data_IF_124353858493
#
_entry.id   IF_124353858493
#
_cell.length_a   1.000
_cell.length_b   1.000
_cell.length_c   1.000
_cell.angle_alpha   90.00
_cell.angle_beta   90.00
_cell.angle_gamma   90.00
#
_symmetry.space_group_name_H-M   'P 1'
#
loop_
_entity.id
_entity.type
_entity.pdbx_description
1 polymer ?
#
# COMPACT_ATOMS: atom_id res chain seq x y z
N UNK A 1 17.79 -33.88 -10.14
CA UNK A 1 16.63 -34.77 -9.86
C UNK A 1 15.56 -34.47 -10.81
N UNK A 2 15.44 -36.11 -11.87
CA UNK A 2 14.05 -35.45 -12.75
C UNK A 2 12.94 -35.58 -11.60
N UNK A 3 11.84 -34.49 -12.02
CA UNK A 3 10.46 -34.39 -11.31
C UNK A 3 10.09 -35.62 -11.85
N UNK A 4 9.01 -35.92 -10.53
CA UNK A 4 8.19 -37.41 -10.84
C UNK A 4 6.93 -37.09 -11.36
N UNK A 5 6.22 -37.56 -12.32
CA UNK A 5 5.22 -37.12 -13.19
C UNK A 5 3.87 -37.63 -12.38
N UNK A 6 3.11 -36.26 -12.14
CA UNK A 6 1.75 -36.08 -11.31
C UNK A 6 0.73 -37.41 -11.69
N UNK A 7 0.92 -38.01 -10.77
CA UNK A 7 -0.15 -39.14 -11.21
C UNK A 7 -1.46 -38.50 -11.33
N UNK A 8 -2.26 -39.21 -12.38
CA UNK A 8 -3.76 -38.80 -12.77
C UNK A 8 -4.65 -39.45 -11.81
N UNK A 9 -5.48 -39.12 -11.53
CA UNK A 9 -6.59 -39.51 -10.73
C UNK A 9 -7.38 -40.26 -11.43
N UNK A 10 -7.55 -41.92 -11.17
CA UNK A 10 -8.39 -42.71 -11.97
C UNK A 10 -10.08 -42.60 -12.69
N UNK A 11 -10.95 -41.27 -12.02
CA UNK A 11 -11.76 -40.53 -12.88
C UNK A 11 -11.71 -39.52 -13.43
N UNK A 12 -10.50 -38.80 -13.74
CA UNK A 12 -10.58 -37.71 -14.62
C UNK A 12 -10.97 -38.29 -15.89
N UNK A 13 -12.04 -37.69 -16.32
CA UNK A 13 -12.45 -37.74 -17.99
C UNK A 13 -11.55 -37.77 -18.57
N UNK A 14 -11.67 -38.82 -19.73
CA UNK A 14 -10.48 -38.41 -21.07
C UNK A 14 -10.69 -37.21 -21.23
N UNK A 15 -9.22 -35.66 -21.50
CA UNK A 15 -9.33 -35.04 -22.09
C UNK A 15 -9.75 -34.98 -23.33
N UNK A 16 -10.65 -34.09 -23.56
CA UNK A 16 -11.29 -33.80 -25.38
C UNK A 16 -10.29 -32.82 -25.71
N UNK A 17 -10.00 -33.32 -26.65
CA UNK A 17 -8.52 -32.47 -27.30
C UNK A 17 -9.37 -31.27 -27.66
N UNK A 18 -8.89 -30.29 -26.95
CA UNK A 18 -8.64 -28.85 -27.17
C UNK A 18 -8.82 -28.28 -28.79
N UNK A 19 -9.22 -28.05 -29.43
CA UNK A 19 -9.55 -27.74 -30.57
C UNK A 19 -8.66 -26.28 -30.07
N UNK A 20 -7.36 -26.38 -30.47
CA UNK A 20 -6.58 -25.02 -30.45
C UNK A 20 -7.47 -24.37 -31.75
N UNK A 21 -8.42 -23.47 -31.08
CA UNK A 21 -9.42 -22.09 -32.34
C UNK A 21 -7.69 -21.22 -32.54
N UNK A 22 -7.47 -21.50 -34.23
CA UNK A 22 -7.01 -20.08 -34.59
C UNK A 22 -7.07 -18.86 -34.32
N UNK A 23 -5.60 -18.33 -33.56
CA UNK A 23 -5.85 -16.91 -32.93
C UNK A 23 -6.42 -15.94 -34.21
N UNK A 24 -7.35 -14.98 -33.88
CA UNK A 24 -7.88 -14.02 -34.99
C UNK A 24 -6.92 -13.66 -35.19
N UNK A 25 -6.96 -13.00 -36.21
CA UNK A 25 -5.77 -12.44 -37.30
C UNK A 25 -5.88 -10.22 -36.73
N UNK A 26 -4.59 -10.08 -36.70
CA UNK A 26 -4.32 -8.73 -35.48
C UNK A 26 -5.66 -7.79 -36.19
N UNK A 27 -6.15 -7.04 -35.96
CA UNK A 27 -7.28 -5.71 -36.22
C UNK A 27 -6.07 -4.91 -36.41
N UNK A 28 -5.77 -4.57 -37.66
CA UNK A 28 -5.34 -2.99 -37.66
C UNK A 28 -5.71 -2.18 -37.41
N UNK A 29 -4.62 -1.75 -36.31
CA UNK A 29 -5.58 0.05 -36.21
C UNK A 29 -5.23 0.70 -36.98
N UNK A 30 -5.97 1.69 -36.69
CA UNK A 30 -5.96 2.98 -37.34
C UNK A 30 -4.63 3.99 -37.17
N UNK A 31 -4.47 4.70 -37.68
CA UNK A 31 -3.17 5.52 -37.84
C UNK A 31 -3.08 6.46 -36.41
N UNK A 32 -4.51 6.89 -36.08
CA UNK A 32 -4.85 7.48 -34.86
C UNK A 32 -4.81 7.16 -33.62
N UNK A 33 -5.60 5.64 -33.40
CA UNK A 33 -4.98 4.92 -32.57
C UNK A 33 -3.25 4.51 -32.34
N UNK A 34 -2.64 4.50 -33.27
CA UNK A 34 -1.43 4.37 -33.05
C UNK A 34 -0.35 5.76 -32.83
N UNK A 35 -0.51 6.77 -33.12
CA UNK A 35 -0.40 7.89 -32.49
C UNK A 35 -0.81 7.98 -31.12
N UNK A 36 -1.99 7.76 -30.58
CA UNK A 36 -2.48 7.18 -29.12
C UNK A 36 -1.51 6.68 -28.09
N UNK A 37 -1.42 5.10 -28.62
CA UNK A 37 -0.77 4.20 -28.13
C UNK A 37 0.97 4.95 -28.32
N UNK A 38 1.64 5.38 -28.81
CA UNK A 38 2.88 6.38 -28.82
C UNK A 38 2.65 7.35 -27.49
N UNK A 39 1.65 7.99 -27.68
CA UNK A 39 1.78 8.83 -26.92
C UNK A 39 1.45 8.40 -25.04
N UNK A 40 0.61 7.22 -24.92
CA UNK A 40 0.40 7.15 -23.52
C UNK A 40 2.11 5.89 -23.32
N UNK A 41 2.57 5.54 -24.30
CA UNK A 41 4.02 5.11 -24.58
C UNK A 41 4.70 5.71 -23.77
N UNK A 42 4.72 7.12 -24.31
CA UNK A 42 6.01 7.98 -23.78
C UNK A 42 5.46 8.59 -22.39
N UNK A 43 4.11 8.46 -22.14
CA UNK A 43 3.63 9.16 -20.52
C UNK A 43 4.28 8.21 -19.80
N UNK A 44 3.89 6.88 -19.64
CA UNK A 44 4.44 5.77 -18.91
C UNK A 44 5.60 6.16 -18.84
N UNK A 45 6.91 5.84 -19.70
CA UNK A 45 8.24 5.85 -20.21
C UNK A 45 8.46 7.05 -19.26
N UNK A 46 8.03 8.05 -18.95
CA UNK A 46 8.58 9.47 -17.63
C UNK A 46 8.20 8.98 -16.47
N UNK A 47 6.62 8.13 -16.23
CA UNK A 47 6.23 8.04 -15.11
C UNK A 47 7.68 7.24 -14.38
N UNK A 48 7.84 6.34 -15.46
CA UNK A 48 8.91 5.28 -14.77
C UNK A 48 9.96 5.96 -14.34
N UNK A 49 10.37 6.98 -15.09
CA UNK A 49 11.96 7.65 -15.37
C UNK A 49 11.74 8.40 -13.52
N UNK A 50 10.61 8.75 -13.78
CA UNK A 50 10.72 9.70 -11.98
C UNK A 50 9.73 8.02 -10.80
N UNK A 51 10.07 6.99 -11.29
CA UNK A 51 9.73 6.28 -10.43
C UNK A 51 11.00 6.06 -9.58
N UNK A 52 12.33 5.62 -10.81
CA UNK A 52 13.24 5.33 -10.96
C UNK A 52 13.92 6.35 -9.78
N UNK A 53 14.21 7.44 -10.33
CA UNK A 53 14.25 8.86 -9.53
C UNK A 53 14.30 8.70 -8.19
N UNK A 54 13.13 8.73 -7.91
CA UNK A 54 12.29 8.31 -6.57
C UNK A 54 12.63 7.16 -5.90
N UNK A 55 12.63 5.76 -6.27
CA UNK A 55 13.55 4.63 -5.44
C UNK A 55 15.10 5.25 -5.14
N UNK A 56 16.06 6.03 -6.39
CA UNK A 56 17.44 6.21 -5.85
C UNK A 56 17.39 7.10 -4.71
N UNK A 57 16.76 8.24 -4.45
CA UNK A 57 16.38 8.81 -3.42
C UNK A 57 16.22 8.03 -1.81
N UNK A 58 15.65 6.93 -2.32
CA UNK A 58 15.35 5.81 -0.98
C UNK A 58 16.62 6.23 -0.08
N UNK A 59 17.05 6.20 1.23
CA UNK A 59 17.89 5.46 1.85
C UNK A 59 17.60 5.00 2.95
N UNK A 60 17.84 3.41 3.39
CA UNK A 60 17.26 3.14 4.59
C UNK A 60 17.62 3.51 5.61
N UNK A 61 16.62 3.73 6.52
CA UNK A 61 16.97 4.34 7.96
C UNK A 61 17.66 3.01 8.79
N UNK A 62 18.90 3.12 9.20
CA UNK A 62 19.88 2.58 10.03
C UNK A 62 19.38 3.24 11.47
N UNK A 63 18.55 2.16 12.48
CA UNK A 63 18.96 2.38 13.66
C UNK A 63 19.96 2.01 14.49
N UNK A 64 20.41 2.75 15.54
CA UNK A 64 21.57 2.00 16.65
C UNK A 64 20.77 0.71 16.90
N UNK A 65 19.65 0.73 17.32
CA UNK A 65 19.12 -0.18 18.28
C UNK A 65 18.18 -1.77 17.40
N UNK A 66 18.33 -2.75 17.72
CA UNK A 66 17.21 -3.68 16.36
C UNK A 66 15.93 -3.54 17.08
N UNK A 67 15.22 -2.64 17.94
CA UNK A 67 13.96 -2.58 18.09
C UNK A 67 13.46 -0.69 17.27
N UNK A 68 14.70 0.21 17.13
CA UNK A 68 14.15 1.14 16.54
C UNK A 68 14.51 1.91 17.16
N UNK A 69 13.50 3.18 17.20
CA UNK A 69 13.18 4.44 18.03
C UNK A 69 12.32 4.04 19.09
N UNK A 70 11.78 4.64 20.48
CA UNK A 70 11.14 4.61 20.93
C UNK A 70 9.98 6.05 20.79
N UNK A 71 9.01 5.75 20.82
CA UNK A 71 7.87 6.97 20.39
C UNK A 71 7.52 7.64 21.61
N UNK A 72 7.21 8.59 21.78
CA UNK A 72 7.08 9.31 23.00
C UNK A 72 5.18 9.14 23.23
N UNK A 73 4.98 9.34 23.99
CA UNK A 73 3.60 9.20 24.90
C UNK A 73 2.46 9.49 24.10
N UNK A 74 1.35 9.29 23.52
CA UNK A 74 -0.24 10.43 22.62
C UNK A 74 0.04 9.67 21.38
N UNK A 75 1.79 9.40 20.82
CA UNK A 75 2.02 9.27 19.55
C UNK A 75 1.25 8.54 18.06
N UNK A 76 0.38 8.79 17.32
CA UNK A 76 0.04 8.28 16.77
C UNK A 76 0.37 7.16 15.32
N UNK A 77 0.55 6.50 15.47
CA UNK A 77 0.98 5.12 14.75
C UNK A 77 -0.18 4.26 13.91
N UNK A 78 0.82 3.64 13.12
CA UNK A 78 -0.07 2.26 12.17
C UNK A 78 1.09 1.27 11.78
N UNK A 79 0.78 0.16 11.79
CA UNK A 79 1.19 -1.05 11.87
C UNK A 79 1.98 -1.16 10.40
N UNK A 80 2.85 -1.65 10.18
CA UNK A 80 3.59 -1.95 8.51
C UNK A 80 2.56 -1.83 7.30
N UNK A 81 1.39 -3.06 7.54
CA UNK A 81 -0.11 -3.32 6.62
C UNK A 81 -0.45 -2.46 5.96
N UNK A 82 -1.18 -1.23 7.80
CA UNK A 82 -2.13 -0.46 7.64
C UNK A 82 -1.30 0.96 6.77
N UNK A 83 -0.31 1.11 7.41
CA UNK A 83 0.22 2.23 6.24
C UNK A 83 0.68 1.98 4.67
N UNK A 84 0.85 0.70 4.66
CA UNK A 84 1.30 0.35 3.13
C UNK A 84 -0.61 0.82 2.38
N UNK A 85 -1.64 0.48 3.26
CA UNK A 85 -2.77 0.24 1.96
C UNK A 85 -3.14 1.80 2.85
N UNK A 86 -3.09 2.74 3.69
CA UNK A 86 -3.82 3.84 3.99
C UNK A 86 -2.76 4.89 3.18
N UNK A 87 -1.11 5.06 2.95
CA UNK A 87 -0.30 5.71 2.22
C UNK A 87 0.13 5.65 0.83
N UNK A 88 -0.38 4.14 0.63
CA UNK A 88 0.17 3.56 -0.91
C UNK A 88 1.37 3.58 -0.79
N UNK A 89 2.55 3.48 0.23
CA UNK A 89 4.12 3.22 0.28
C UNK A 89 4.32 1.60 0.22
N UNK A 90 5.17 1.55 -0.50
CA UNK A 90 5.91 0.23 -0.40
C UNK A 90 6.85 0.06 0.65
N UNK A 91 7.35 -1.30 0.98
CA UNK A 91 8.14 -1.97 2.09
C UNK A 91 9.36 -1.22 2.16
N UNK A 92 10.05 -0.88 0.84
CA UNK A 92 11.13 -0.49 0.73
C UNK A 92 11.28 1.06 0.85
N UNK A 93 9.86 1.82 0.65
CA UNK A 93 9.87 2.98 1.49
C UNK A 93 9.48 3.27 2.82
N UNK A 94 8.99 2.28 3.74
CA UNK A 94 8.89 2.06 4.63
C UNK A 94 9.90 1.68 5.56
N UNK A 95 11.13 1.05 5.29
CA UNK A 95 12.43 0.95 5.72
C UNK A 95 13.40 2.37 5.49
N UNK A 96 12.73 3.37 4.87
CA UNK A 96 13.33 4.65 5.09
C UNK A 96 13.01 5.82 6.43
N UNK A 97 12.23 4.84 7.23
CA UNK A 97 11.35 5.95 7.84
C UNK A 97 11.70 5.47 9.48
N UNK A 98 11.75 6.06 10.19
CA UNK A 98 12.12 5.64 11.94
C UNK A 98 10.99 4.43 12.04
N UNK A 99 11.25 3.59 12.71
CA UNK A 99 10.25 2.89 13.50
C UNK A 99 9.90 2.57 14.78
N UNK A 100 9.25 1.93 15.16
CA UNK A 100 9.46 1.20 16.76
C UNK A 100 9.27 -0.20 16.69
N UNK A 101 9.68 -1.01 17.19
CA UNK A 101 9.62 -2.52 17.19
C UNK A 101 9.20 -2.84 18.51
N UNK A 102 8.39 -3.76 18.37
CA UNK A 102 7.87 -4.24 19.69
C UNK A 102 8.75 -5.72 19.84
N UNK A 103 8.05 -6.38 21.31
CA UNK A 103 8.70 -7.68 21.55
C UNK A 103 8.81 -8.57 20.72
N UNK A 104 7.37 -8.68 20.53
CA UNK A 104 6.80 -9.26 18.87
C UNK A 104 7.40 -9.01 17.61
N UNK A 105 7.15 -9.88 16.40
CA UNK A 105 7.15 -9.03 14.97
C UNK A 105 6.53 -7.59 14.39
N UNK A 106 6.18 -7.53 15.30
CA UNK A 106 5.09 -6.10 14.73
C UNK A 106 6.31 -4.88 15.35
N UNK A 107 5.92 -4.26 14.23
CA UNK A 107 6.53 -2.99 13.75
C UNK A 107 5.60 -1.85 13.70
N UNK A 108 5.81 -0.79 14.34
CA UNK A 108 4.94 0.57 14.28
C UNK A 108 5.48 1.87 13.20
N UNK A 109 4.77 2.52 12.47
CA UNK A 109 5.56 3.77 11.85
C UNK A 109 4.48 4.71 12.43
N UNK A 110 5.18 6.00 12.81
CA UNK A 110 4.65 7.23 12.70
C UNK A 110 3.93 7.82 11.87
N UNK A 111 2.22 8.11 12.14
CA UNK A 111 1.75 8.52 11.08
C UNK A 111 2.31 9.75 10.34
N UNK A 112 2.91 10.92 10.98
CA UNK A 112 3.56 12.26 10.81
C UNK A 112 4.58 11.74 9.63
N UNK A 113 5.43 10.82 10.13
CA UNK A 113 6.28 10.40 9.20
C UNK A 113 5.90 9.32 7.52
N UNK A 114 4.64 8.60 7.82
CA UNK A 114 4.30 7.96 6.81
C UNK A 114 3.37 9.46 5.89
N UNK A 115 2.98 10.37 6.57
CA UNK A 115 2.30 11.60 5.38
C UNK A 115 3.59 12.18 5.13
N UNK A 116 4.48 12.60 5.93
CA UNK A 116 5.81 13.00 5.02
C UNK A 116 6.28 12.35 3.84
N UNK A 117 6.42 10.71 4.12
CA UNK A 117 6.86 10.56 3.26
C UNK A 117 6.22 10.36 1.54
N UNK A 118 4.84 10.02 1.87
CA UNK A 118 3.75 9.97 0.76
C UNK A 118 3.42 11.84 0.17
N UNK A 119 3.87 12.46 1.03
CA UNK A 119 3.50 13.97 0.63
C UNK A 119 4.73 14.19 -0.31
N UNK A 120 5.92 14.05 -0.08
CA UNK A 120 7.45 13.70 -0.82
C UNK A 120 7.28 12.95 -2.09
N UNK A 121 6.54 11.85 -2.16
CA UNK A 121 6.63 11.05 -3.25
C UNK A 121 5.29 11.62 -4.06
N UNK A 122 4.34 12.17 -3.39
CA UNK A 122 3.81 13.33 -4.37
C UNK A 122 3.70 13.98 -5.24
N UNK A 123 4.99 15.23 -4.35
CA UNK A 123 5.89 15.80 -4.74
C UNK A 123 6.84 15.49 -5.88
N UNK A 124 7.23 14.61 -5.90
CA UNK A 124 8.11 13.57 -7.23
C UNK A 124 7.54 13.08 -8.22
N UNK A 125 6.47 12.68 -8.34
CA UNK A 125 5.76 11.49 -9.06
C UNK A 125 4.64 12.60 -9.59
N UNK A 126 3.96 13.48 -8.75
CA UNK A 126 2.89 14.49 -9.35
C UNK A 126 1.58 13.69 -9.11
N UNK A 127 0.39 14.63 -8.79
CA UNK A 127 -0.59 14.37 -8.28
C UNK A 127 -1.42 13.41 -9.20
N UNK A 128 -1.15 13.30 -10.33
CA UNK A 128 -1.70 12.50 -11.35
C UNK A 128 -0.88 10.72 -11.54
N UNK A 129 -0.09 11.09 -11.05
CA UNK A 129 0.85 9.41 -10.72
C UNK A 129 0.18 8.91 -9.54
N UNK A 130 0.56 9.68 -8.34
CA UNK A 130 0.55 9.46 -7.16
C UNK A 130 -0.60 10.29 -6.04
N UNK A 131 -1.39 9.73 -5.83
CA UNK A 131 -2.44 10.29 -4.44
C UNK A 131 -2.53 8.31 -4.01
N UNK A 132 -3.10 9.17 -2.61
CA UNK A 132 -3.03 8.56 -1.53
C UNK A 132 -4.05 9.00 -0.45
N UNK A 133 -5.24 7.79 0.05
CA UNK A 133 -6.48 7.55 0.48
C UNK A 133 -6.17 8.57 2.17
N UNK A 134 -5.29 8.33 2.40
CA UNK A 134 -5.17 9.46 4.12
C UNK A 134 -5.09 10.37 3.66
N UNK A 135 -4.87 10.80 3.15
CA UNK A 135 -4.47 12.41 2.51
C UNK A 135 -6.18 13.15 2.63
N UNK A 136 -7.63 12.65 2.42
CA UNK A 136 -8.65 13.10 2.14
C UNK A 136 -9.10 13.15 3.96
N UNK A 137 -8.48 12.33 4.83
CA UNK A 137 -9.13 12.24 6.26
C UNK A 137 -8.44 13.28 6.75
N UNK A 138 -7.13 13.48 6.53
CA UNK A 138 -6.01 13.78 7.13
C UNK A 138 -6.27 15.78 6.82
N UNK A 139 -6.25 16.08 5.99
CA UNK A 139 -6.38 17.35 5.34
C UNK A 139 -7.91 17.70 5.20
N UNK A 140 -8.90 16.75 5.64
CA UNK A 140 -10.41 17.38 6.15
C UNK A 140 -10.43 18.21 7.08
N UNK A 141 -10.67 19.71 7.41
CA UNK A 141 -10.93 20.49 7.76
C UNK A 141 -12.10 20.98 8.52
N UNK A 142 -13.37 19.98 7.16
CA UNK A 142 -15.23 20.25 7.99
C UNK A 142 -15.38 19.14 8.43
N UNK A 143 -16.02 19.85 9.44
CA UNK A 143 -16.73 18.16 10.43
C UNK A 143 -17.63 17.58 9.91
N UNK A 144 -18.24 18.46 8.72
CA UNK A 144 -19.58 17.54 8.03
C UNK A 144 -18.90 16.41 7.16
N UNK A 145 -17.55 16.99 6.35
CA UNK A 145 -17.44 16.13 5.40
C UNK A 145 -16.50 15.29 6.15
N UNK A 146 -15.73 15.08 6.98
CA UNK A 146 -15.71 14.01 8.27
C UNK A 146 -16.57 12.57 7.99
N UNK A 147 -17.73 13.37 8.59
CA UNK A 147 -18.74 11.99 9.07
C UNK A 147 -19.00 11.17 7.84
N UNK A 148 -19.00 11.87 5.94
CA UNK A 148 -19.23 11.44 5.05
C UNK A 148 -18.55 10.05 5.26
N UNK A 149 -16.75 10.84 5.18
CA UNK A 149 -15.55 9.97 5.14
C UNK A 149 -15.41 8.74 5.84
N UNK A 150 -16.20 9.34 7.15
CA UNK A 150 -16.48 8.19 8.32
C UNK A 150 -17.29 6.79 8.08
N UNK A 151 -18.76 7.17 7.45
CA UNK A 151 -19.73 6.65 6.82
C UNK A 151 -19.19 6.31 5.62
N UNK A 152 -17.83 6.19 4.92
CA UNK A 152 -17.45 5.56 3.81
C UNK A 152 -16.76 4.58 4.02
N UNK A 153 -16.16 4.44 5.89
CA UNK A 153 -15.27 3.63 5.90
C UNK A 153 -14.13 4.11 6.10
N UNK A 154 -13.26 4.88 5.09
CA UNK A 154 -11.90 5.54 5.03
C UNK A 154 -11.43 5.88 6.34
N UNK A 155 -12.38 6.53 7.21
CA UNK A 155 -11.15 6.93 8.25
C UNK A 155 -11.88 6.76 9.61
N UNK A 156 -11.80 7.17 10.96
CA UNK A 156 -12.51 7.10 12.06
C UNK A 156 -12.98 8.60 12.47
N UNK A 157 -14.37 8.36 13.47
CA UNK A 157 -14.62 9.74 13.52
C UNK A 157 -13.72 10.66 14.16
N UNK A 158 -12.62 10.47 14.68
CA UNK A 158 -11.73 11.78 15.01
C UNK A 158 -11.03 12.17 13.87
N UNK A 159 -11.00 11.86 12.19
CA UNK A 159 -10.73 11.89 11.50
C UNK A 159 -8.87 11.23 11.62
N UNK A 160 -8.89 10.02 12.16
CA UNK A 160 -7.42 9.62 11.35
C UNK A 160 -7.81 8.53 10.48
N UNK A 161 -6.58 7.95 9.94
CA UNK A 161 -6.92 7.10 8.74
C UNK A 161 -7.12 5.53 10.00
N UNK A 162 -8.08 4.77 9.04
CA UNK A 162 -7.97 3.42 9.48
C UNK A 162 -7.24 2.65 10.31
N UNK A 163 -7.41 2.07 11.55
CA UNK A 163 -6.50 1.27 12.22
C UNK A 163 -5.13 2.05 12.57
N UNK A 164 -5.48 3.38 12.80
CA UNK A 164 -4.60 4.14 13.71
C UNK A 164 -4.32 4.10 15.09
N UNK A 165 -3.56 3.50 15.91
CA UNK A 165 -3.31 3.58 16.95
C UNK A 165 -2.37 4.35 18.15
N UNK A 166 -2.45 4.82 19.25
CA UNK A 166 -1.92 5.33 20.30
C UNK A 166 -1.23 4.75 21.20
N UNK A 167 0.54 5.05 20.85
CA UNK A 167 2.00 4.67 22.06
C UNK A 167 1.13 5.01 23.54
N UNK A 168 0.59 4.33 24.15
CA UNK A 168 0.32 4.24 25.77
C UNK A 168 1.51 3.71 26.56
N UNK A 169 2.80 4.27 26.44
CA UNK A 169 4.11 3.44 27.63
C UNK A 169 4.49 2.25 26.38
N UNK A 170 4.62 1.27 26.81
CA UNK A 170 5.07 -0.13 26.61
C UNK A 170 3.96 -0.77 25.71
N UNK A 171 2.33 -0.10 25.79
CA UNK A 171 1.47 -0.43 25.40
C UNK A 171 0.42 0.03 24.41
N UNK A 172 -0.38 -0.41 23.48
CA UNK A 172 -0.87 0.19 22.02
C UNK A 172 -2.53 0.60 22.15
N UNK A 173 -2.81 1.62 22.19
CA UNK A 173 -4.00 1.64 22.21
C UNK A 173 -4.70 2.14 20.48
N UNK A 174 -5.93 0.69 20.40
CA UNK A 174 -6.35 0.79 18.91
C UNK A 174 -7.59 2.57 19.04
N UNK A 175 -7.60 3.05 18.58
CA UNK A 175 -9.00 4.06 18.08
C UNK A 175 -9.69 4.23 17.50
N UNK A 176 -9.69 2.95 16.25
CA UNK A 176 -10.76 2.58 15.49
C UNK A 176 -10.75 0.82 16.28
N UNK A 177 -11.63 0.97 17.07
CA UNK A 177 -12.32 -0.10 18.32
C UNK A 177 -12.06 -1.51 16.91
N UNK A 178 -11.17 -2.51 16.58
CA UNK A 178 -11.20 -4.08 16.24
C UNK A 178 -12.61 -4.27 16.90
N UNK A 179 -13.75 -4.38 16.17
CA UNK A 179 -14.34 -5.55 16.75
C UNK A 179 -14.07 -6.86 17.09
N UNK A 180 -13.49 -7.26 18.16
CA UNK A 180 -12.58 -8.31 18.38
C UNK A 180 -13.40 -9.30 17.82
N UNK A 181 -13.08 -9.72 16.70
CA UNK A 181 -14.08 -11.22 16.23
C UNK A 181 -12.85 -12.22 17.19
N UNK A 182 -13.62 -12.51 18.40
CA UNK A 182 -13.11 -13.25 19.55
C UNK A 182 -13.97 -14.73 18.25
N UNK A 183 -12.87 -15.14 17.94
CA UNK A 183 -13.58 -16.49 16.91
C UNK A 183 -13.17 -17.45 18.21
N UNK A 184 -14.45 -18.44 18.43
CA UNK A 184 -14.47 -19.46 19.68
C UNK A 184 -13.78 -20.55 19.35
N UNK A 185 -12.69 -20.73 20.48
CA UNK A 185 -11.72 -22.24 19.82
C UNK A 185 -13.20 -23.30 19.35
#
# INVERSE_FOLDING_TARGET
MPRAPRMKCAFAEPDVPKIKKARAAPVKSTPEEKEEKKALAKARAAVREKKKQWEATLKPWVSRESRGVQFALGTKAQFRSDAKKAFRVTDAELETIPFMGFASSKIIYRLTDCKQLADRKRAALGSDAFDYPARAIMECTDPKERILLYASGYGTIMGDPDHTVTVEGTSLRSLSGRRAVQRPY
#
